data_IF_618119528697
#
_entry.id   IF_618119528697
#
_cell.length_a   1.000
_cell.length_b   1.000
_cell.length_c   1.000
_cell.angle_alpha   90.00
_cell.angle_beta   90.00
_cell.angle_gamma   90.00
#
_symmetry.space_group_name_H-M   'P 1'
#
loop_
_entity.id
_entity.type
_entity.pdbx_description
1 polymer ?
#
# COMPACT_ATOMS: atom_id res chain seq x y z
N UNK A 1 -39.93 -54.05 -6.50
CA UNK A 1 -40.06 -52.98 -5.21
C UNK A 1 -38.21 -52.87 -4.40
N UNK A 2 -37.24 -53.50 -5.44
CA UNK A 2 -36.27 -53.73 -5.01
C UNK A 2 -35.12 -51.97 -5.53
N UNK A 3 -35.30 -51.59 -6.62
CA UNK A 3 -34.66 -50.62 -7.85
C UNK A 3 -35.56 -49.38 -7.06
N UNK A 4 -36.68 -49.25 -6.15
CA UNK A 4 -36.94 -47.66 -5.95
C UNK A 4 -36.43 -47.52 -4.58
N UNK A 5 -36.19 -48.69 -4.10
CA UNK A 5 -35.36 -48.23 -2.32
C UNK A 5 -33.63 -47.78 -2.95
N UNK A 6 -33.00 -47.97 -3.91
CA UNK A 6 -31.75 -47.50 -4.54
C UNK A 6 -31.57 -46.29 -4.41
N UNK A 7 -32.61 -45.89 -5.84
CA UNK A 7 -33.10 -44.48 -5.80
C UNK A 7 -33.20 -43.23 -5.10
N UNK A 8 -33.70 -43.80 -3.77
CA UNK A 8 -33.72 -43.02 -2.79
C UNK A 8 -32.80 -42.38 -2.23
N UNK A 9 -32.03 -43.98 -1.68
CA UNK A 9 -30.82 -43.50 -0.68
C UNK A 9 -30.10 -42.67 -2.09
N UNK A 10 -29.79 -42.99 -3.03
CA UNK A 10 -28.74 -41.99 -3.84
C UNK A 10 -29.41 -40.40 -4.16
N UNK A 11 -30.62 -40.38 -3.79
CA UNK A 11 -31.51 -38.63 -3.93
C UNK A 11 -30.82 -37.85 -2.60
N UNK A 12 -30.57 -39.15 -1.36
CA UNK A 12 -30.36 -38.52 -0.23
C UNK A 12 -29.19 -38.02 -0.25
N UNK A 13 -28.44 -38.94 -0.98
CA UNK A 13 -26.66 -37.92 -0.95
C UNK A 13 -26.33 -36.98 -2.25
N UNK A 14 -27.22 -36.77 -2.68
CA UNK A 14 -27.40 -35.43 -3.59
C UNK A 14 -27.67 -34.53 -2.67
N UNK A 15 -28.36 -34.30 -2.48
CA UNK A 15 -28.97 -33.28 -0.96
C UNK A 15 -28.52 -32.84 -0.06
N UNK A 16 -27.17 -33.67 0.43
CA UNK A 16 -26.20 -33.44 0.64
C UNK A 16 -25.54 -32.45 0.86
N UNK A 17 -24.90 -31.98 -0.59
CA UNK A 17 -24.55 -30.81 -1.42
C UNK A 17 -25.04 -29.34 -1.02
N UNK A 18 -25.68 -29.42 0.49
CA UNK A 18 -26.17 -27.98 0.69
C UNK A 18 -24.75 -27.42 1.38
N UNK A 19 -24.56 -25.96 0.55
CA UNK A 19 -23.99 -25.03 0.67
C UNK A 19 -22.90 -25.29 2.14
N UNK A 20 -21.72 -25.34 1.66
CA UNK A 20 -20.86 -25.43 2.82
C UNK A 20 -20.52 -23.98 3.11
N UNK A 21 -21.23 -23.19 4.50
CA UNK A 21 -21.34 -22.04 4.98
C UNK A 21 -20.22 -21.84 4.79
N UNK A 22 -19.54 -21.04 3.50
CA UNK A 22 -18.08 -20.64 4.00
C UNK A 22 -18.07 -19.60 5.18
N UNK A 23 -16.60 -20.61 5.67
CA UNK A 23 -16.53 -20.44 6.63
C UNK A 23 -15.83 -18.81 7.28
N UNK A 24 -16.76 -17.68 7.70
CA UNK A 24 -16.55 -16.35 7.79
C UNK A 24 -15.27 -16.42 9.01
N UNK A 25 -14.25 -15.95 8.49
CA UNK A 25 -13.47 -15.26 10.39
C UNK A 25 -13.22 -13.81 9.80
N UNK A 26 -13.86 -13.63 11.05
CA UNK A 26 -13.43 -11.34 11.49
C UNK A 26 -11.95 -11.24 11.92
N UNK A 27 -11.28 -10.60 11.07
CA UNK A 27 -10.12 -10.00 11.88
C UNK A 27 -10.04 -8.72 12.32
N UNK A 28 -9.62 -8.28 13.37
CA UNK A 28 -9.78 -6.84 14.21
C UNK A 28 -8.30 -6.21 13.42
N UNK A 29 -8.04 -5.18 12.65
CA UNK A 29 -6.96 -4.78 11.95
C UNK A 29 -5.94 -4.16 13.25
N UNK A 30 -4.61 -4.30 13.76
CA UNK A 30 -3.71 -3.52 14.34
C UNK A 30 -3.03 -2.54 13.54
N UNK A 31 -2.80 -1.47 14.34
CA UNK A 31 -2.09 -0.32 13.62
C UNK A 31 -0.69 -0.74 13.07
N UNK A 32 -0.33 -0.50 12.17
CA UNK A 32 0.90 -0.01 11.77
C UNK A 32 1.63 1.09 12.69
N UNK A 33 2.54 0.86 14.12
CA UNK A 33 3.45 1.67 14.43
C UNK A 33 4.59 2.15 14.20
N UNK A 34 5.37 0.77 13.15
CA UNK A 34 6.60 0.86 12.92
C UNK A 34 7.29 0.34 11.70
N UNK A 35 8.63 0.15 11.41
CA UNK A 35 8.67 -0.75 10.53
C UNK A 35 9.14 -2.07 10.58
N UNK A 36 7.91 -2.67 9.54
CA UNK A 36 7.84 -4.58 9.91
C UNK A 36 7.83 -5.19 8.87
N UNK A 37 8.28 -6.55 8.72
CA UNK A 37 8.44 -7.36 7.97
C UNK A 37 7.48 -8.61 7.55
N UNK A 38 6.70 -8.60 6.71
CA UNK A 38 5.33 -9.15 5.89
C UNK A 38 5.66 -10.44 4.86
N UNK A 39 7.26 -10.68 4.91
CA UNK A 39 7.60 -11.53 3.99
C UNK A 39 7.97 -13.02 4.80
N UNK A 40 7.00 -13.69 4.84
CA UNK A 40 6.81 -15.18 5.27
C UNK A 40 6.89 -16.03 4.01
N UNK A 41 7.22 -17.21 4.62
CA UNK A 41 7.30 -18.54 3.55
C UNK A 41 6.53 -19.53 3.95
N UNK A 42 5.53 -19.81 3.43
CA UNK A 42 4.81 -20.67 3.41
C UNK A 42 5.09 -21.88 3.46
N UNK A 43 4.57 -23.22 4.65
CA UNK A 43 5.05 -24.19 4.94
C UNK A 43 4.11 -24.94 4.11
N UNK A 44 3.06 -24.73 3.89
CA UNK A 44 1.94 -25.94 3.21
C UNK A 44 1.27 -24.45 2.22
N UNK A 45 1.10 -25.09 0.96
CA UNK A 45 -0.02 -24.15 -0.03
C UNK A 45 -1.04 -23.48 0.56
N UNK A 46 -1.76 -24.12 1.59
CA UNK A 46 -2.52 -23.59 2.47
C UNK A 46 -2.40 -22.22 2.71
N UNK A 47 -1.55 -22.19 3.30
CA UNK A 47 -0.65 -20.60 3.91
C UNK A 47 -0.68 -19.88 2.87
N UNK A 48 -1.15 -19.61 1.98
CA UNK A 48 -1.10 -18.53 0.33
C UNK A 48 -2.63 -17.87 0.63
N UNK A 49 -2.25 -16.87 0.98
CA UNK A 49 -3.28 -15.76 0.71
C UNK A 49 -4.06 -16.10 -0.89
N UNK A 50 -5.70 -16.58 -1.32
CA UNK A 50 -6.19 -16.30 -2.21
C UNK A 50 -6.99 -15.43 -2.48
N UNK A 51 -7.33 -15.02 -3.72
CA UNK A 51 -8.43 -13.60 -3.96
C UNK A 51 -9.72 -14.32 -4.77
N UNK A 52 -10.76 -14.45 -4.94
CA UNK A 52 -11.63 -14.15 -5.92
C UNK A 52 -12.52 -13.47 -5.95
N UNK A 53 -12.72 -12.70 -7.58
CA UNK A 53 -13.74 -12.22 -8.20
C UNK A 53 -14.92 -12.61 -7.78
N UNK A 54 -15.81 -11.83 -7.62
CA UNK A 54 -17.44 -11.78 -7.24
C UNK A 54 -18.39 -11.04 -7.94
N UNK A 55 -18.02 -10.12 -8.48
CA UNK A 55 -18.87 -9.33 -9.83
C UNK A 55 -19.13 -10.00 -10.82
N UNK A 56 -19.95 -9.72 -11.43
CA UNK A 56 -20.92 -10.14 -12.59
C UNK A 56 -19.95 -9.17 -13.88
N UNK A 57 -20.17 -9.77 -15.15
CA UNK A 57 -19.40 -9.28 -16.43
C UNK A 57 -19.94 -7.98 -16.42
N UNK A 58 -19.39 -7.01 -16.75
CA UNK A 58 -20.19 -6.10 -16.86
C UNK A 58 -20.09 -4.47 -15.85
N UNK A 59 -19.59 -4.90 -14.61
CA UNK A 59 -19.59 -4.52 -13.48
C UNK A 59 -17.87 -4.28 -12.87
N UNK A 60 -17.82 -2.99 -12.53
CA UNK A 60 -16.54 -2.99 -11.66
C UNK A 60 -15.99 -3.97 -10.76
N UNK A 61 -15.17 -4.58 -11.23
CA UNK A 61 -14.31 -5.84 -10.33
C UNK A 61 -14.15 -5.72 -8.54
N UNK A 62 -15.26 -6.53 -7.85
CA UNK A 62 -14.78 -6.36 -6.52
C UNK A 62 -14.16 -7.61 -6.26
N UNK A 63 -13.40 -7.89 -5.55
CA UNK A 63 -12.61 -9.22 -4.88
C UNK A 63 -12.91 -9.48 -3.87
N UNK A 64 -12.80 -10.78 -3.18
CA UNK A 64 -12.87 -10.90 -1.84
C UNK A 64 -11.99 -11.68 -1.92
N UNK A 65 -10.81 -11.85 -0.25
CA UNK A 65 -9.74 -12.49 -0.15
C UNK A 65 -10.22 -13.77 0.50
N UNK A 66 -9.43 -14.82 0.77
CA UNK A 66 -9.46 -16.03 1.18
C UNK A 66 -8.34 -16.76 1.82
N UNK A 67 -8.50 -17.08 2.87
CA UNK A 67 -7.73 -17.66 4.01
C UNK A 67 -7.78 -19.24 3.94
N UNK A 68 -6.75 -20.17 3.78
CA UNK A 68 -7.69 -22.07 3.70
C UNK A 68 -8.97 -21.92 3.28
N UNK A 69 -10.16 -22.52 3.87
CA UNK A 69 -11.38 -22.48 4.12
C UNK A 69 -11.86 -21.56 4.10
N UNK A 70 -11.44 -20.44 4.31
CA UNK A 70 -12.25 -19.34 5.05
C UNK A 70 -11.99 -17.81 4.31
N UNK A 71 -13.56 -16.99 4.30
CA UNK A 71 -13.31 -16.01 4.06
C UNK A 71 -13.02 -14.94 4.76
N UNK A 72 -12.01 -13.82 4.55
CA UNK A 72 -11.55 -12.91 5.72
C UNK A 72 -12.25 -11.66 5.45
N UNK A 73 -12.69 -11.26 6.35
CA UNK A 73 -13.37 -9.96 7.30
C UNK A 73 -13.01 -9.15 7.99
N UNK A 74 -12.85 -8.05 7.26
CA UNK A 74 -12.23 -6.76 8.52
C UNK A 74 -13.23 -5.97 9.16
N UNK A 75 -13.16 -6.08 10.65
CA UNK A 75 -13.61 -5.43 11.46
C UNK A 75 -13.41 -4.38 12.06
N UNK A 76 -14.27 -2.98 12.20
CA UNK A 76 -13.52 -1.67 12.75
C UNK A 76 -13.13 -1.82 14.09
N UNK A 77 -14.49 -2.56 14.56
CA UNK A 77 -14.53 -2.96 16.44
C UNK A 77 -14.40 -4.43 16.03
N UNK A 78 -14.13 -4.75 17.45
CA UNK A 78 -14.54 -6.24 18.15
C UNK A 78 -16.07 -6.32 18.29
N UNK A 79 -16.47 -5.14 18.31
CA UNK A 79 -17.98 -5.28 19.19
C UNK A 79 -18.92 -5.02 17.94
N UNK A 80 -18.47 -4.87 16.39
CA UNK A 80 -19.10 -4.70 15.19
C UNK A 80 -19.66 -5.86 14.73
N UNK A 81 -21.44 -6.39 15.02
CA UNK A 81 -21.84 -7.15 14.70
C UNK A 81 -22.47 -7.55 13.35
N UNK A 82 -22.23 -6.24 12.12
CA UNK A 82 -22.55 -5.98 11.54
C UNK A 82 -21.43 -6.66 10.55
N UNK A 83 -21.95 -7.71 9.38
CA UNK A 83 -20.90 -8.60 8.94
C UNK A 83 -19.60 -7.70 8.54
N UNK A 84 -18.65 -8.38 9.06
CA UNK A 84 -17.26 -7.19 8.43
C UNK A 84 -17.21 -6.98 7.13
N UNK A 85 -16.21 -5.98 6.84
CA UNK A 85 -15.91 -5.45 5.63
C UNK A 85 -15.25 -6.72 4.84
N UNK A 86 -15.34 -6.71 3.77
CA UNK A 86 -14.84 -8.10 3.13
C UNK A 86 -14.59 -8.03 1.33
N UNK A 87 -15.00 -7.09 0.28
CA UNK A 87 -15.30 -6.66 -0.74
C UNK A 87 -13.85 -5.71 -0.67
N UNK A 88 -13.41 -5.73 -1.76
CA UNK A 88 -11.90 -5.24 -2.01
C UNK A 88 -12.32 -4.98 -3.52
N UNK A 89 -11.56 -3.20 -3.98
CA UNK A 89 -11.71 -2.91 -5.00
C UNK A 89 -11.13 -3.50 -6.08
N UNK A 90 -10.63 -4.12 -6.88
CA UNK A 90 -9.97 -5.11 -7.75
C UNK A 90 -8.44 -3.99 -7.97
N UNK A 91 -8.76 -2.83 -8.06
CA UNK A 91 -7.63 -1.68 -8.16
C UNK A 91 -6.96 -1.34 -6.86
N UNK A 92 -6.93 -1.75 -6.03
CA UNK A 92 -6.55 -1.94 -4.77
C UNK A 92 -5.99 -3.10 -4.18
N UNK A 93 -6.23 -4.52 -4.84
CA UNK A 93 -5.67 -5.42 -4.57
C UNK A 93 -4.33 -6.02 -5.36
N UNK A 94 -3.40 -6.20 -4.30
CA UNK A 94 -2.07 -6.35 -4.65
C UNK A 94 -0.98 -7.02 -4.45
N UNK A 95 -0.72 -8.26 -4.25
CA UNK A 95 0.50 -9.10 -3.75
C UNK A 95 1.55 -8.26 -3.53
N UNK A 96 1.95 -8.52 -2.59
CA UNK A 96 3.35 -7.39 -2.33
C UNK A 96 4.78 -8.63 -2.20
N UNK A 97 4.30 -9.96 -2.46
CA UNK A 97 5.56 -10.67 -2.36
C UNK A 97 5.19 -11.66 -3.62
N UNK A 98 5.82 -12.97 -3.89
CA UNK A 98 5.64 -14.04 -4.87
C UNK A 98 4.81 -15.21 -3.80
N UNK A 99 5.26 -15.14 -2.95
CA UNK A 99 4.73 -16.34 -1.92
C UNK A 99 2.86 -16.33 -1.61
N UNK A 100 2.69 -15.09 -1.88
CA UNK A 100 1.37 -14.90 -1.66
C UNK A 100 0.99 -14.43 -0.20
N UNK A 101 1.55 -14.31 0.69
CA UNK A 101 1.66 -14.62 1.92
C UNK A 101 1.28 -12.86 2.10
N UNK A 102 1.48 -11.63 1.55
CA UNK A 102 1.61 -10.65 1.95
C UNK A 102 0.31 -9.94 1.39
N UNK A 103 -0.83 -9.37 1.18
CA UNK A 103 -1.74 -8.99 0.27
C UNK A 103 -1.73 -7.16 0.77
N UNK A 104 -1.55 -6.38 -0.04
CA UNK A 104 -2.10 -5.34 0.26
C UNK A 104 -3.27 -4.75 -0.66
N UNK A 105 -4.60 -4.09 -0.22
CA UNK A 105 -5.94 -4.19 0.00
C UNK A 105 -6.33 -2.92 0.22
N UNK A 106 -7.41 -2.76 -0.27
CA UNK A 106 -8.08 -1.51 -0.28
C UNK A 106 -9.61 -1.95 -0.58
N UNK A 107 -10.49 -1.25 0.32
CA UNK A 107 -12.00 -1.71 0.78
C UNK A 107 -12.78 -0.95 -0.65
N UNK A 108 -13.88 -2.14 -1.20
CA UNK A 108 -14.36 -1.24 -2.20
C UNK A 108 -15.81 -0.67 -1.33
N UNK A 109 -15.67 0.64 -1.24
CA UNK A 109 -16.59 1.43 -0.71
C UNK A 109 -17.04 2.36 -1.77
N UNK A 110 -18.46 2.24 -1.72
CA UNK A 110 -19.47 3.40 -2.69
C UNK A 110 -19.43 4.59 -2.42
N UNK A 111 -18.98 4.92 -1.27
CA UNK A 111 -19.39 6.56 -0.11
C UNK A 111 -18.54 7.35 -1.03
N UNK A 112 -17.54 7.20 -1.56
CA UNK A 112 -17.16 8.09 -2.30
C UNK A 112 -15.56 8.50 -0.75
N UNK A 113 -15.64 7.88 0.68
CA UNK A 113 -14.96 8.23 1.01
C UNK A 113 -13.61 8.00 1.31
N UNK A 114 -12.78 8.72 2.15
CA UNK A 114 -11.14 8.59 2.38
C UNK A 114 -10.71 6.98 1.93
N UNK A 115 -9.90 6.74 1.25
CA UNK A 115 -9.33 5.51 0.66
C UNK A 115 -9.26 4.72 2.34
N UNK A 116 -9.49 3.33 2.72
CA UNK A 116 -8.90 2.41 3.80
C UNK A 116 -8.30 1.12 3.00
N UNK A 117 -7.01 1.14 3.14
CA UNK A 117 -5.83 0.32 2.59
C UNK A 117 -5.61 -0.17 4.12
N UNK A 118 -5.19 -2.08 3.54
CA UNK A 118 -4.96 -2.66 4.77
C UNK A 118 -3.94 -3.44 4.09
N UNK A 119 -2.90 -4.28 4.89
CA UNK A 119 -2.11 -5.18 5.35
C UNK A 119 -2.87 -6.33 5.64
N UNK A 120 -3.19 -7.21 4.36
CA UNK A 120 -3.30 -8.39 5.17
C UNK A 120 -2.23 -9.45 4.82
N UNK A 121 -1.38 -10.02 6.09
CA UNK A 121 -0.51 -11.00 5.92
C UNK A 121 -0.46 -11.95 6.70
N UNK A 122 0.65 -12.92 6.11
CA UNK A 122 0.69 -14.40 7.37
C UNK A 122 1.79 -14.25 7.44
N UNK A 123 1.54 -14.86 9.35
CA UNK A 123 2.72 -14.72 9.88
C UNK A 123 2.86 -16.12 10.86
N UNK A 124 3.67 -16.86 10.67
CA UNK A 124 3.80 -18.29 11.30
C UNK A 124 2.68 -19.61 11.39
N UNK A 125 2.15 -18.80 9.60
CA UNK A 125 0.50 -19.77 9.69
C UNK A 125 -0.74 -19.40 10.14
N UNK A 126 -0.42 -18.24 10.81
CA UNK A 126 -1.75 -17.15 11.17
C UNK A 126 -1.65 -15.99 10.19
N UNK A 127 -2.94 -15.54 9.75
CA UNK A 127 -3.27 -14.41 9.24
C UNK A 127 -3.31 -13.65 10.23
N UNK A 128 -2.85 -12.04 9.81
CA UNK A 128 -3.26 -10.83 10.75
C UNK A 128 -3.38 -9.93 9.75
N UNK A 129 -4.20 -8.90 10.04
CA UNK A 129 -4.75 -8.05 9.81
C UNK A 129 -4.25 -6.02 9.75
N UNK A 130 -3.18 -5.38 8.81
CA UNK A 130 -2.75 -4.54 9.37
C UNK A 130 -3.38 -3.38 8.76
N UNK A 131 -3.94 -2.38 9.58
CA UNK A 131 -4.59 -0.82 9.13
C UNK A 131 -3.43 -0.04 8.65
N UNK A 132 -3.42 0.40 7.53
CA UNK A 132 -2.54 1.43 7.09
C UNK A 132 -3.11 2.71 7.22
N UNK A 133 -3.38 3.16 8.14
CA UNK A 133 -4.18 4.19 8.38
C UNK A 133 -3.39 5.01 9.83
N UNK A 134 -3.31 6.31 9.34
CA UNK A 134 -1.95 7.31 11.04
C UNK A 134 -3.10 8.56 10.42
N UNK A 135 -3.56 8.64 11.86
CA UNK A 135 -4.41 10.10 12.10
C UNK A 135 -3.90 11.19 11.82
N UNK A 136 -4.63 12.25 11.09
CA UNK A 136 -3.40 13.43 10.78
C UNK A 136 -4.61 14.72 10.36
N UNK A 137 -4.66 15.54 10.94
CA UNK A 137 -5.50 17.30 10.45
C UNK A 137 -4.31 18.15 9.95
N UNK A 138 -4.01 17.53 8.59
CA UNK A 138 -3.30 18.60 7.52
C UNK A 138 -4.45 18.91 6.93
N UNK A 139 -4.63 20.07 6.58
CA UNK A 139 -5.46 20.83 5.57
C UNK A 139 -5.79 20.40 4.27
N UNK A 140 -5.10 19.91 3.36
CA UNK A 140 -5.29 19.31 2.01
C UNK A 140 -5.20 17.92 2.17
N UNK A 141 -5.81 17.31 3.90
CA UNK A 141 -5.28 16.01 4.03
C UNK A 141 -6.22 14.90 2.66
N UNK A 142 -7.52 15.80 2.19
CA UNK A 142 -8.57 14.57 1.61
C UNK A 142 -8.04 15.07 -0.04
N UNK A 143 -7.01 15.55 -0.16
CA UNK A 143 -6.51 15.67 -1.70
C UNK A 143 -5.14 14.73 -1.61
N UNK A 144 -4.42 14.62 -0.39
CA UNK A 144 -3.33 13.69 -0.48
C UNK A 144 -3.41 12.75 0.13
N UNK A 145 -4.93 11.94 0.25
CA UNK A 145 -5.17 10.54 0.51
C UNK A 145 -5.48 9.53 -0.24
N UNK A 146 -5.05 9.48 -1.21
CA UNK A 146 -5.10 8.58 -2.72
C UNK A 146 -5.15 6.94 -2.47
N UNK A 147 -5.17 7.30 -1.39
CA UNK A 147 -4.76 5.05 -1.05
C UNK A 147 -3.62 5.00 -1.52
N UNK A 148 -3.92 3.12 -2.61
CA UNK A 148 -2.67 2.91 -2.92
C UNK A 148 -2.33 3.38 -3.86
N UNK A 149 -0.99 3.52 -4.15
CA UNK A 149 0.04 4.63 -5.72
C UNK A 149 0.95 3.43 -5.41
N UNK A 150 1.39 3.26 -7.32
CA UNK A 150 2.43 1.62 -7.50
C UNK A 150 3.00 2.65 -8.15
N UNK A 151 4.44 2.67 -6.87
CA UNK A 151 5.59 3.50 -7.12
C UNK A 151 6.70 2.51 -7.90
N UNK A 152 5.85 2.08 -9.43
CA UNK A 152 7.03 1.18 -10.34
C UNK A 152 7.06 -0.21 -9.64
N UNK A 153 8.55 -0.95 -10.30
CA UNK A 153 8.80 -2.15 -9.45
C UNK A 153 9.26 -1.96 -7.74
N UNK A 154 9.50 -1.18 -7.63
CA UNK A 154 10.19 -0.89 -5.98
C UNK A 154 8.71 -1.13 -4.94
N UNK A 155 7.34 -0.96 -4.97
CA UNK A 155 6.73 -0.65 -4.42
C UNK A 155 5.37 -0.10 -4.44
N UNK A 156 5.17 0.09 -3.35
CA UNK A 156 3.83 1.17 -3.35
C UNK A 156 3.70 2.27 -2.28
N UNK A 157 2.85 3.53 -2.52
CA UNK A 157 3.18 4.20 -1.45
C UNK A 157 1.44 4.34 -1.06
N UNK A 158 1.36 4.32 0.24
CA UNK A 158 -0.12 4.18 0.55
C UNK A 158 -0.24 6.05 1.63
N UNK A 159 -1.42 6.70 1.21
CA UNK A 159 -1.39 7.92 1.89
C UNK A 159 -0.41 8.98 2.19
N UNK A 160 0.44 8.53 1.30
CA UNK A 160 2.13 9.36 1.70
C UNK A 160 2.36 9.13 3.49
N UNK A 161 2.27 7.95 3.82
CA UNK A 161 2.09 7.66 5.46
C UNK A 161 2.88 6.22 5.13
N UNK A 162 2.92 5.29 4.48
CA UNK A 162 3.73 4.01 4.34
C UNK A 162 3.91 4.16 3.02
N UNK A 163 4.88 2.95 3.04
CA UNK A 163 5.78 2.93 1.87
C UNK A 163 6.24 1.11 2.25
N UNK A 164 5.33 0.07 1.47
CA UNK A 164 5.55 -1.17 1.27
C UNK A 164 6.63 -1.31 -0.10
N UNK A 165 7.41 -2.45 0.56
CA UNK A 165 8.46 -2.82 -0.72
C UNK A 165 7.95 -3.71 -1.37
N UNK A 166 8.09 -4.02 -2.88
CA UNK A 166 7.69 -5.14 -3.45
C UNK A 166 8.72 -5.97 -3.37
N UNK A 167 8.11 -7.54 -3.37
CA UNK A 167 9.11 -8.62 -3.25
C UNK A 167 9.44 -8.83 -1.49
N UNK A 168 9.94 -8.11 -1.10
CA UNK A 168 10.26 -8.07 0.53
C UNK A 168 9.70 -8.22 1.32
N UNK A 169 7.94 -7.29 0.79
CA UNK A 169 6.56 -7.16 1.64
C UNK A 169 7.56 -6.34 3.00
N UNK A 170 8.52 -5.42 3.06
CA UNK A 170 8.83 -4.82 4.57
C UNK A 170 8.01 -3.70 4.35
N UNK A 171 7.19 -3.35 4.90
CA UNK A 171 6.30 -1.96 5.30
C UNK A 171 7.30 -0.71 6.14
N UNK A 172 7.40 0.26 5.66
CA UNK A 172 7.94 1.25 6.17
C UNK A 172 6.89 2.48 6.83
N UNK A 173 7.12 2.71 7.59
CA UNK A 173 6.19 4.33 8.02
C UNK A 173 7.39 5.47 7.51
N UNK A 174 6.51 6.22 6.91
CA UNK A 174 7.18 7.79 6.25
C UNK A 174 7.20 8.45 7.38
N UNK A 175 8.59 9.44 7.88
CA UNK A 175 8.40 10.35 8.57
C UNK A 175 7.74 11.58 7.72
N UNK A 176 6.94 12.15 8.66
CA UNK A 176 6.02 13.40 7.68
C UNK A 176 6.74 14.59 7.90
N UNK A 177 6.58 15.96 7.06
CA UNK A 177 7.36 16.83 7.61
C UNK A 177 6.98 17.45 8.85
N UNK A 178 5.44 17.05 9.62
CA UNK A 178 4.86 17.83 10.38
C UNK A 178 4.32 16.47 10.72
N UNK A 179 4.25 16.23 12.61
CA UNK A 179 4.11 15.01 12.69
C UNK A 179 2.59 14.20 12.88
N UNK A 180 1.71 15.27 12.90
CA UNK A 180 0.30 15.47 13.05
C UNK A 180 -0.58 15.87 11.64
N UNK A 181 0.23 15.96 10.84
CA UNK A 181 -0.12 16.04 9.22
C UNK A 181 0.80 15.11 8.01
N UNK A 182 -0.39 14.61 7.87
CA UNK A 182 0.22 13.74 6.30
C UNK A 182 0.92 14.71 5.53
N UNK A 183 2.06 14.09 4.70
CA UNK A 183 2.70 14.95 3.81
C UNK A 183 1.97 15.58 2.88
N UNK A 184 1.96 16.59 3.04
CA UNK A 184 0.64 18.19 2.15
C UNK A 184 1.70 18.32 0.94
N UNK A 185 1.75 16.96 -0.08
CA UNK A 185 2.65 16.46 -1.30
C UNK A 185 2.35 15.91 -2.14
N UNK A 186 2.65 16.18 -3.86
CA UNK A 186 3.00 15.35 -4.84
C UNK A 186 3.88 14.23 -5.05
N UNK A 187 3.76 13.36 -4.95
CA UNK A 187 5.53 12.49 -5.73
C UNK A 187 5.47 12.96 -6.43
N UNK A 188 7.04 13.11 -6.69
CA UNK A 188 7.30 13.82 -7.85
C UNK A 188 8.29 12.68 -8.44
N UNK A 189 9.13 11.87 -7.70
CA UNK A 189 10.28 11.11 -7.89
C UNK A 189 10.35 10.11 -6.99
N UNK A 190 11.26 9.38 -7.43
CA UNK A 190 12.22 8.54 -6.21
C UNK A 190 13.95 8.83 -6.97
N UNK A 191 14.74 8.77 -5.79
CA UNK A 191 16.15 8.65 -5.98
C UNK A 191 16.89 7.79 -7.31
N UNK A 192 17.68 7.70 -7.76
CA UNK A 192 17.89 6.20 -8.34
C UNK A 192 18.05 5.30 -7.60
N UNK A 193 18.60 4.84 -6.51
CA UNK A 193 18.68 4.02 -5.35
C UNK A 193 17.35 3.56 -4.74
N UNK A 194 16.19 4.53 -5.07
CA UNK A 194 14.78 4.31 -4.74
C UNK A 194 14.36 4.23 -3.48
N UNK A 195 15.47 4.94 -2.74
CA UNK A 195 15.45 4.62 -1.29
C UNK A 195 14.99 6.29 -0.64
N UNK A 196 15.24 6.94 -1.28
CA UNK A 196 14.38 8.16 -0.68
C UNK A 196 13.03 8.74 -1.78
N UNK A 197 12.05 8.95 -1.26
CA UNK A 197 10.64 9.58 -1.80
C UNK A 197 10.87 10.95 -1.78
N UNK A 198 10.64 11.67 -2.81
CA UNK A 198 10.73 13.21 -2.87
C UNK A 198 9.40 13.77 -3.77
N UNK A 199 8.88 14.90 -2.71
CA UNK A 199 7.56 15.36 -2.56
C UNK A 199 7.54 16.62 -2.93
N UNK A 200 6.98 16.78 -3.95
CA UNK A 200 6.57 18.82 -4.24
C UNK A 200 5.44 19.12 -3.37
N UNK A 201 5.80 19.63 -2.45
CA UNK A 201 4.97 20.51 -1.49
C UNK A 201 5.27 22.27 -1.59
N UNK A 202 4.48 22.73 -2.20
CA UNK A 202 4.31 24.71 -2.45
C UNK A 202 5.49 24.82 -2.95
N UNK A 203 6.75 25.64 -2.21
CA UNK A 203 7.82 25.84 -2.39
C UNK A 203 9.14 25.35 -2.16
N UNK A 204 9.12 23.81 -1.87
CA UNK A 204 10.15 22.89 -1.51
C UNK A 204 9.82 21.53 -1.97
N UNK A 205 11.11 21.50 -2.26
CA UNK A 205 10.90 19.66 -2.14
C UNK A 205 11.09 18.65 -0.63
N UNK A 206 10.06 18.19 -0.27
CA UNK A 206 10.02 17.51 0.92
C UNK A 206 10.71 16.07 0.35
N UNK A 207 11.50 15.78 1.14
CA UNK A 207 12.76 14.59 0.65
C UNK A 207 12.32 13.30 1.83
N UNK A 208 12.47 12.52 1.66
CA UNK A 208 12.43 11.26 3.17
C UNK A 208 13.09 9.98 2.52
N UNK A 209 13.97 9.97 3.14
CA UNK A 209 14.57 8.41 3.01
C UNK A 209 13.98 7.07 4.21
N UNK A 210 13.12 6.56 3.66
CA UNK A 210 11.97 5.30 4.69
C UNK A 210 12.73 4.42 5.16
N UNK A 211 13.81 4.34 5.22
CA UNK A 211 14.58 3.07 5.58
C UNK A 211 15.12 4.17 7.23
N UNK A 212 15.58 5.09 7.18
CA UNK A 212 16.34 5.59 8.17
C UNK A 212 15.47 6.77 8.78
N UNK A 213 14.78 7.25 8.55
CA UNK A 213 14.16 9.04 8.72
C UNK A 213 14.78 9.77 8.42
N UNK A 214 15.84 9.67 7.70
CA UNK A 214 16.43 10.94 6.89
C UNK A 214 16.00 11.95 6.40
N UNK A 215 15.42 12.93 6.11
CA UNK A 215 14.89 13.87 5.94
C UNK A 215 15.32 15.43 5.33
N UNK A 216 15.29 15.83 4.34
CA UNK A 216 15.93 16.94 4.06
C UNK A 216 14.58 17.95 2.98
N UNK A 217 14.51 19.14 3.07
CA UNK A 217 13.91 20.26 3.02
C UNK A 217 14.34 21.12 1.97
N UNK A 218 14.50 20.61 0.36
CA UNK A 218 15.10 21.65 -0.45
C UNK A 218 13.88 22.66 -1.33
N UNK A 219 14.73 23.64 -1.49
CA UNK A 219 13.67 24.83 -1.70
C UNK A 219 13.92 24.54 -3.25
N UNK A 220 12.55 24.77 -4.15
CA UNK A 220 12.26 24.88 -5.53
C UNK A 220 12.65 26.40 -5.97
N UNK A 221 13.52 26.59 -6.71
CA UNK A 221 14.28 27.81 -6.92
C UNK A 221 13.40 29.06 -7.50
N UNK A 222 13.01 30.56 -7.07
CA UNK A 222 12.23 31.35 -8.28
C UNK A 222 12.73 30.84 -9.82
N UNK A 223 11.46 31.25 -9.78
CA UNK A 223 11.16 30.88 -11.66
C UNK A 223 10.94 29.56 -11.72
N UNK A 224 10.86 28.40 -11.25
CA UNK A 224 10.30 27.03 -11.02
C UNK A 224 9.05 27.36 -12.10
N UNK A 225 8.61 26.56 -13.18
CA UNK A 225 7.33 26.01 -13.28
C UNK A 225 5.91 25.59 -12.02
N UNK A 226 4.85 26.40 -12.86
CA UNK A 226 3.91 26.06 -11.11
C UNK A 226 3.09 24.55 -11.49
N UNK A 227 3.41 23.98 -12.87
CA UNK A 227 2.06 22.70 -13.10
C UNK A 227 3.30 21.80 -12.85
N UNK A 228 2.88 20.96 -12.29
CA UNK A 228 3.50 19.58 -11.56
C UNK A 228 4.35 19.25 -13.15
N UNK A 229 3.62 18.81 -13.57
CA UNK A 229 4.79 18.15 -15.28
C UNK A 229 5.31 19.10 -15.39
N UNK A 230 5.30 19.80 -15.46
CA UNK A 230 6.42 21.19 -16.04
C UNK A 230 7.17 20.93 -15.38
N UNK A 231 7.33 21.27 -13.68
CA UNK A 231 8.24 21.20 -12.69
C UNK A 231 9.17 19.92 -12.86
N UNK A 232 8.60 18.43 -13.18
CA UNK A 232 8.99 17.16 -13.09
C UNK A 232 10.56 17.68 -13.91
N UNK A 233 9.98 18.28 -15.49
CA UNK A 233 11.07 18.65 -16.62
C UNK A 233 12.35 19.48 -15.97
N UNK A 234 11.72 20.78 -15.21
CA UNK A 234 12.68 21.60 -14.75
C UNK A 234 13.47 21.03 -13.89
N UNK A 235 12.80 20.06 -12.57
CA UNK A 235 13.52 19.52 -11.51
C UNK A 235 15.01 18.71 -12.09
N UNK A 236 14.67 17.96 -13.09
CA UNK A 236 15.65 16.49 -13.68
C UNK A 236 16.70 17.90 -13.92
N UNK A 237 16.47 18.54 -14.85
CA UNK A 237 17.52 19.70 -15.90
C UNK A 237 18.04 20.50 -14.39
N UNK A 238 17.54 20.88 -13.20
CA UNK A 238 18.31 21.61 -12.65
C UNK A 238 18.97 21.39 -11.20
N UNK A 239 18.83 20.15 -11.11
CA UNK A 239 19.03 19.52 -9.81
C UNK A 239 19.66 18.32 -9.96
N UNK A 240 20.82 17.74 -9.23
CA UNK A 240 21.71 16.80 -9.29
C UNK A 240 21.74 16.09 -7.88
N UNK A 241 21.41 14.70 -7.79
CA UNK A 241 21.52 13.61 -6.96
C UNK A 241 22.70 13.62 -6.05
N UNK A 242 22.85 13.92 -4.70
CA UNK A 242 23.95 14.44 -4.04
C UNK A 242 23.59 13.16 -2.90
N UNK A 243 24.94 12.70 -2.54
CA UNK A 243 24.86 11.90 -1.07
C UNK A 243 25.50 12.79 0.03
N UNK A 244 24.50 12.44 1.03
CA UNK A 244 24.97 13.21 2.34
C UNK A 244 26.16 12.26 3.27
N UNK A 245 27.05 12.92 4.47
CA UNK A 245 27.46 12.08 4.93
C UNK A 245 27.15 10.90 5.91
N UNK A 246 26.41 9.89 5.62
CA UNK A 246 25.91 9.13 5.95
C UNK A 246 25.19 8.15 4.59
N UNK A 247 25.70 8.38 3.73
CA UNK A 247 25.29 8.10 2.48
C UNK A 247 23.95 7.91 1.97
N UNK A 248 22.81 8.56 2.45
CA UNK A 248 21.95 8.63 1.88
C UNK A 248 21.85 9.75 0.53
N UNK A 249 20.88 9.59 -0.17
CA UNK A 249 20.54 10.29 -1.76
C UNK A 249 19.76 11.05 -1.37
N UNK A 250 20.27 12.45 -1.79
CA UNK A 250 19.20 13.55 -1.60
C UNK A 250 19.39 14.34 -3.12
N UNK A 251 18.15 14.70 -3.83
CA UNK A 251 18.41 15.67 -5.02
C UNK A 251 18.40 17.14 -4.17
N UNK A 252 19.33 18.19 -4.80
CA UNK A 252 20.03 19.09 -4.35
C UNK A 252 19.96 19.90 -5.61
N UNK A 253 19.45 21.49 -5.61
CA UNK A 253 19.80 22.14 -6.74
C UNK A 253 21.39 22.38 -7.33
N UNK A 254 21.23 22.27 -8.71
CA UNK A 254 22.79 22.87 -8.94
C UNK A 254 22.28 24.38 -9.10
N UNK A 255 23.26 24.87 -8.49
CA UNK A 255 24.11 26.37 -8.39
C UNK A 255 24.73 26.75 -9.60
N UNK A 256 24.13 26.99 -10.64
CA UNK A 256 24.97 27.16 -12.30
C UNK A 256 26.22 28.68 -11.54
N UNK A 257 26.30 29.01 -10.35
CA UNK A 257 27.02 30.11 -9.79
C UNK A 257 28.68 29.64 -9.18
N UNK A 258 28.66 28.38 -9.58
CA UNK A 258 29.93 27.51 -9.22
C UNK A 258 31.22 27.76 -9.37
N UNK A 259 31.92 28.79 -9.04
CA UNK A 259 33.05 29.19 -9.47
C UNK A 259 34.13 28.13 -9.29
N UNK A 260 34.15 27.29 -10.75
CA UNK A 260 35.32 26.31 -10.73
C UNK A 260 36.73 26.86 -10.89
N UNK A 261 37.42 26.75 -9.81
CA UNK A 261 38.68 27.53 -10.15
C UNK A 261 39.30 26.79 -10.70
N UNK A 262 39.58 27.13 -12.11
CA UNK A 262 40.39 25.98 -12.77
C UNK A 262 41.93 26.91 -13.07
N UNK A 263 43.12 26.05 -11.98
CA UNK A 263 44.30 25.42 -11.46
C UNK A 263 44.70 24.76 -12.39
N UNK A 264 44.93 25.21 -13.73
CA UNK A 264 45.53 24.18 -14.87
C UNK A 264 46.99 24.18 -13.79
N UNK A 265 47.36 22.52 -13.68
CA UNK A 265 49.05 22.09 -13.13
C UNK A 265 49.50 21.81 -15.06
#
# INVERSE_FOLDING_TARGET
>A
MKLSLVAVALLILSAGCNQQNEKTRNYVPRVLTQNEVFNDFPKDASDSISVVKISEPGEEPVLVVKFRDSTVHIQDKMTDTGGGLYKFKSSGVQFTNKQKTCLLVELADSSGLTPRPFLIATHNGKLEVISLYRPSNGKDDKKYTTGINKMGATGYLVNNDFFITNVTSKAYVIKRQHPDERIQGQVLLLTPDKQTIIFAVKDFLYQVHYRTNEDLNEPIAPGSPKEMGAVYKWITANYSFRKNKNGVTFLRYNDDNRIVDMRRK
#
